data_IF_815012499199
#
_entry.id   IF_815012499199
#
_cell.length_a   1.000
_cell.length_b   1.000
_cell.length_c   1.000
_cell.angle_alpha   90.00
_cell.angle_beta   90.00
_cell.angle_gamma   90.00
#
_symmetry.space_group_name_H-M   'P 1'
#
loop_
_entity.id
_entity.type
_entity.pdbx_description
1 polymer ?
#
# COMPACT_ATOMS: atom_id res chain seq x y z
N UNK A 1 -11.13 0.35 -3.72
CA UNK A 1 -10.07 0.49 -2.64
C UNK A 1 -10.07 2.12 -2.27
N UNK A 2 -9.80 2.46 -3.15
CA UNK A 2 -9.74 4.35 -3.38
C UNK A 2 -10.94 5.03 -2.17
N UNK A 3 -12.18 4.36 -2.59
CA UNK A 3 -13.18 4.75 -1.67
C UNK A 3 -12.96 5.11 0.04
N UNK A 4 -12.28 4.66 0.65
CA UNK A 4 -11.95 3.67 1.78
C UNK A 4 -10.93 4.65 2.28
N UNK A 5 -10.19 5.19 1.61
CA UNK A 5 -9.27 6.39 2.36
C UNK A 5 -9.62 7.64 2.50
N UNK A 6 -10.46 8.20 1.59
CA UNK A 6 -11.25 9.43 1.58
C UNK A 6 -12.85 8.98 2.72
N UNK A 7 -13.46 7.90 3.42
CA UNK A 7 -14.02 7.88 4.79
C UNK A 7 -13.12 7.58 5.69
N UNK A 8 -11.60 7.94 5.79
CA UNK A 8 -10.79 7.92 7.25
C UNK A 8 -10.83 9.36 7.96
N UNK A 9 -10.66 10.37 7.15
CA UNK A 9 -10.01 12.09 7.92
C UNK A 9 -11.17 12.61 7.39
N UNK A 10 -12.45 12.83 6.42
CA UNK A 10 -12.74 13.11 5.79
C UNK A 10 -12.14 14.15 4.50
N UNK A 11 -12.35 15.86 4.20
CA UNK A 11 -11.73 16.40 3.42
C UNK A 11 -10.03 16.13 3.69
N UNK A 12 -9.58 16.41 1.97
CA UNK A 12 -8.16 16.20 2.36
C UNK A 12 -7.69 17.43 2.32
N UNK A 13 -6.76 18.42 2.85
CA UNK A 13 -5.82 19.14 3.05
C UNK A 13 -4.83 19.33 1.52
N UNK A 14 -4.96 21.24 1.09
CA UNK A 14 -4.92 21.34 -0.13
C UNK A 14 -3.17 21.20 -0.31
N UNK A 15 -2.47 21.41 0.66
CA UNK A 15 -1.21 21.33 1.03
C UNK A 15 -0.39 19.31 1.63
N UNK A 16 0.40 18.95 0.74
CA UNK A 16 0.62 17.75 1.64
C UNK A 16 2.37 18.08 1.56
N UNK A 17 3.00 18.11 2.84
CA UNK A 17 4.24 18.26 3.42
C UNK A 17 5.36 17.38 2.90
N UNK A 18 4.79 16.04 2.17
CA UNK A 18 5.36 14.70 2.28
C UNK A 18 5.80 14.68 0.54
N UNK A 19 6.67 14.89 0.12
CA UNK A 19 6.66 14.70 -1.02
C UNK A 19 6.46 12.82 -1.97
N UNK A 20 6.06 13.40 -2.71
CA UNK A 20 5.14 12.06 -3.59
C UNK A 20 6.47 11.16 -4.44
N UNK A 21 7.06 9.69 -4.29
CA UNK A 21 8.43 9.09 -4.84
C UNK A 21 7.27 8.88 -6.48
N UNK A 22 7.18 10.26 -7.18
CA UNK A 22 6.63 10.00 -8.53
C UNK A 22 7.84 9.55 -9.68
N UNK A 23 8.78 9.70 -9.32
CA UNK A 23 10.08 9.10 -9.92
C UNK A 23 10.01 7.68 -10.12
N UNK A 24 9.77 6.87 -8.84
CA UNK A 24 9.66 5.37 -8.85
C UNK A 24 8.75 4.91 -9.08
N UNK A 25 7.45 5.40 -9.33
CA UNK A 25 6.21 5.07 -10.09
C UNK A 25 6.74 5.25 -11.76
N UNK A 26 6.89 6.36 -11.96
CA UNK A 26 7.82 6.10 -13.70
C UNK A 26 7.98 5.13 -13.78
N UNK A 27 9.13 5.03 -13.22
CA UNK A 27 9.97 3.76 -13.78
C UNK A 27 9.66 2.74 -13.89
N UNK A 28 8.84 2.39 -12.16
CA UNK A 28 8.51 0.61 -12.49
C UNK A 28 7.29 0.32 -13.83
N UNK A 29 6.59 1.09 -14.31
CA UNK A 29 5.31 1.02 -15.14
C UNK A 29 6.38 0.70 -16.64
N UNK A 30 7.71 1.34 -16.88
CA UNK A 30 8.73 0.37 -17.72
C UNK A 30 9.01 -1.13 -17.43
N UNK A 31 8.96 -1.54 -16.26
CA UNK A 31 9.84 -2.45 -15.71
C UNK A 31 8.83 -3.91 -16.10
N UNK A 32 9.57 -4.90 -16.29
CA UNK A 32 8.74 -6.75 -16.07
C UNK A 32 7.33 -6.42 -15.15
N UNK A 33 6.44 -7.25 -15.88
CA UNK A 33 5.21 -7.62 -14.94
C UNK A 33 5.94 -8.17 -13.22
N UNK A 34 6.75 -9.41 -13.31
CA UNK A 34 7.28 -9.32 -11.38
C UNK A 34 7.82 -7.98 -11.46
N UNK A 35 8.27 -7.53 -11.77
CA UNK A 35 8.80 -6.35 -10.96
C UNK A 35 7.96 -5.19 -10.84
N UNK A 36 6.89 -5.20 -11.53
CA UNK A 36 5.73 -4.20 -10.87
C UNK A 36 5.39 -4.86 -10.02
N UNK A 37 5.17 -6.27 -9.95
CA UNK A 37 4.23 -6.93 -8.76
C UNK A 37 5.27 -6.92 -7.73
N UNK A 38 6.17 -7.11 -7.61
CA UNK A 38 7.24 -6.91 -6.63
C UNK A 38 7.27 -5.34 -5.86
N UNK A 39 7.32 -4.73 -6.72
CA UNK A 39 6.90 -2.89 -6.05
C UNK A 39 6.00 -3.00 -5.17
N UNK A 40 4.48 -3.15 -6.10
CA UNK A 40 3.20 -3.51 -5.23
C UNK A 40 3.01 -4.36 -4.07
N UNK A 41 3.90 -5.13 -3.76
CA UNK A 41 3.93 -5.75 -2.60
C UNK A 41 4.67 -5.22 -1.89
N UNK A 42 5.78 -4.90 -2.24
CA UNK A 42 6.25 -3.70 -0.94
C UNK A 42 6.07 -2.51 -1.06
N UNK A 43 5.13 -1.64 -1.65
CA UNK A 43 4.37 -0.55 -1.22
C UNK A 43 3.57 -0.73 -0.53
N UNK A 44 2.71 -1.97 -0.63
CA UNK A 44 1.75 -2.27 0.34
C UNK A 44 2.11 -2.48 1.97
N UNK A 45 3.29 -2.66 1.76
CA UNK A 45 3.99 -3.44 2.75
C UNK A 45 4.66 -2.08 4.17
N UNK A 46 5.08 -1.39 3.31
CA UNK A 46 5.11 -0.22 3.58
C UNK A 46 3.85 1.08 4.31
N UNK A 47 2.92 0.66 3.41
CA UNK A 47 1.53 1.32 3.91
C UNK A 47 0.96 0.60 5.09
N UNK A 48 1.30 -0.88 5.13
CA UNK A 48 0.67 -1.92 6.49
C UNK A 48 1.45 -1.15 7.50
N UNK A 49 2.24 -1.18 7.42
CA UNK A 49 3.43 -0.73 8.74
C UNK A 49 2.94 0.65 8.72
N UNK A 50 3.18 1.71 7.82
CA UNK A 50 2.71 3.62 8.29
C UNK A 50 1.24 2.96 9.61
N UNK A 51 0.37 2.00 8.75
CA UNK A 51 -1.28 2.43 9.53
C UNK A 51 -0.79 1.57 11.03
N UNK A 52 0.27 0.72 11.23
CA UNK A 52 0.25 -0.01 12.30
C UNK A 52 1.22 0.83 13.40
N UNK A 53 2.29 1.48 12.95
CA UNK A 53 3.55 2.36 14.03
C UNK A 53 2.75 3.47 13.90
N UNK A 54 2.04 4.26 12.93
CA UNK A 54 1.47 5.97 13.22
C UNK A 54 0.95 5.52 14.90
N UNK A 55 0.56 6.58 15.89
CA UNK A 55 -0.09 6.98 16.67
C UNK A 55 -1.78 7.90 15.79
N UNK A 56 -2.56 7.04 15.35
CA UNK A 56 -3.57 7.12 15.03
C UNK A 56 -4.79 7.51 15.83
N UNK A 57 -4.32 7.75 17.09
CA UNK A 57 -5.10 8.78 18.41
C UNK A 57 -5.20 10.08 18.19
N UNK A 58 -4.23 10.72 17.59
CA UNK A 58 -4.23 12.17 17.39
C UNK A 58 -4.94 12.42 15.43
N UNK A 59 -5.07 11.31 14.89
CA UNK A 59 -5.35 11.56 13.84
C UNK A 59 -6.84 11.76 13.93
N UNK A 60 -8.06 11.35 14.72
CA UNK A 60 -9.35 11.37 15.00
C UNK A 60 -9.67 10.83 13.94
N UNK A 61 -9.49 9.87 13.32
CA UNK A 61 -10.03 9.31 11.96
C UNK A 61 -10.78 8.35 12.73
N UNK A 62 -12.08 8.00 11.94
CA UNK A 62 -12.93 7.09 12.20
C UNK A 62 -12.26 5.19 12.74
N UNK A 63 -12.00 4.99 13.78
CA UNK A 63 -11.66 3.58 14.10
C UNK A 63 -11.74 2.27 13.66
N UNK A 64 -13.07 2.24 13.49
CA UNK A 64 -14.06 0.70 12.60
C UNK A 64 -13.23 0.91 11.11
N UNK A 65 -13.39 2.15 10.37
CA UNK A 65 -12.64 2.36 8.91
C UNK A 65 -11.25 1.76 9.18
N UNK A 66 -10.67 2.42 9.87
CA UNK A 66 -9.46 2.30 9.89
C UNK A 66 -8.77 1.23 10.48
N UNK A 67 -9.66 0.46 11.06
CA UNK A 67 -9.42 -1.23 11.31
C UNK A 67 -9.69 -2.15 9.32
N UNK A 68 -10.75 -1.64 9.15
CA UNK A 68 -10.84 -2.14 7.76
C UNK A 68 -10.51 -2.32 6.78
N UNK A 69 -9.49 -0.87 6.68
CA UNK A 69 -8.18 -0.54 5.49
C UNK A 69 -7.30 -1.44 5.70
N UNK A 70 -7.14 -1.15 7.31
CA UNK A 70 -5.59 -2.52 7.61
C UNK A 70 -5.75 -3.53 7.28
N UNK A 71 -6.76 -4.53 7.39
CA UNK A 71 -7.50 -5.59 7.14
C UNK A 71 -7.52 -5.62 5.87
N UNK A 72 -7.74 -4.94 4.67
CA UNK A 72 -7.84 -4.76 3.26
C UNK A 72 -6.27 -4.96 2.46
N UNK A 73 -5.85 -4.09 3.14
CA UNK A 73 -4.05 -3.67 3.03
C UNK A 73 -3.62 -5.47 3.53
N UNK A 74 -3.31 -5.64 4.80
CA UNK A 74 -2.99 -7.21 5.06
C UNK A 74 -3.11 -7.74 4.12
N UNK A 75 -4.71 -7.97 3.56
CA UNK A 75 -5.08 -9.40 2.71
C UNK A 75 -4.36 -8.91 1.14
N UNK A 76 -4.50 -7.95 0.53
CA UNK A 76 -3.76 -7.60 -0.34
C UNK A 76 -2.34 -7.69 -0.43
N UNK A 77 -1.59 -7.12 -0.04
CA UNK A 77 -0.13 -7.60 0.73
C UNK A 77 0.07 -9.13 0.67
N UNK A 78 -0.47 -9.86 1.31
CA UNK A 78 -0.41 -11.14 1.20
C UNK A 78 -0.35 -11.81 -0.08
N UNK A 79 -1.88 -11.30 -0.59
CA UNK A 79 -2.12 -12.04 -2.21
C UNK A 79 -1.07 -11.53 -3.48
N UNK A 80 -0.46 -10.33 -3.14
CA UNK A 80 0.42 -10.02 -4.51
C UNK A 80 1.99 -10.79 -4.20
N UNK A 81 2.30 -10.91 -2.56
CA UNK A 81 3.43 -11.13 -1.91
C UNK A 81 3.63 -12.78 -2.65
N UNK A 82 2.21 -13.54 -2.04
CA UNK A 82 1.84 -15.19 -2.45
C UNK A 82 2.31 -15.15 -4.13
N UNK A 83 1.51 -14.24 -5.34
CA UNK A 83 2.01 -14.70 -6.42
C UNK A 83 3.14 -14.12 -6.77
N UNK A 84 3.85 -13.14 -6.14
CA UNK A 84 5.15 -13.28 -6.54
C UNK A 84 6.21 -14.43 -6.33
N UNK A 85 5.98 -14.86 -4.85
CA UNK A 85 6.67 -15.98 -4.60
C UNK A 85 6.67 -17.03 -5.50
N UNK A 86 5.74 -17.19 -6.29
CA UNK A 86 5.58 -18.26 -7.42
C UNK A 86 5.87 -17.89 -8.52
N UNK A 87 6.15 -16.89 -8.65
CA UNK A 87 7.47 -16.38 -10.00
C UNK A 87 8.51 -16.91 -10.04
N UNK A 88 8.90 -16.26 -8.72
CA UNK A 88 10.54 -17.27 -8.03
C UNK A 88 10.41 -18.34 -7.98
N UNK A 89 9.56 -19.30 -7.70
CA UNK A 89 9.82 -20.86 -7.64
C UNK A 89 9.81 -21.72 -9.38
N UNK A 90 8.90 -20.58 -9.96
CA UNK A 90 9.48 -21.27 -11.31
C UNK A 90 10.46 -21.33 -12.34
N UNK A 91 10.86 -19.64 -11.93
CA UNK A 91 12.38 -19.24 -12.75
C UNK A 91 13.58 -20.54 -12.46
N UNK A 92 13.08 -21.31 -11.36
CA UNK A 92 14.01 -22.28 -11.13
C UNK A 92 14.07 -23.32 -11.54
N UNK A 93 13.05 -23.61 -12.50
CA UNK A 93 12.25 -25.12 -12.61
C UNK A 93 12.12 -24.67 -14.09
#
# INVERSE_FOLDING_TARGET
MMSRLLLLGGPLRDECPVPFPNRAYRRIRRETVQSQLAFVGETLSFIAQLFNNANMSAAGWNQTSTEKFRTNINRQREDVLHCVSTFTIRDFN
#
